data_IF_853728280537
#
_entry.id   IF_853728280537
#
_cell.length_a   1.000
_cell.length_b   1.000
_cell.length_c   1.000
_cell.angle_alpha   90.00
_cell.angle_beta   90.00
_cell.angle_gamma   90.00
#
_symmetry.space_group_name_H-M   'P 1'
#
loop_
_entity.id
_entity.type
_entity.pdbx_description
1 polymer ?
#
# COMPACT_ATOMS: atom_id res chain seq x y z
N UNK A 1 -15.69 1.31 -9.07
CA UNK A 1 -14.67 1.33 -9.99
C UNK A 1 -14.95 2.21 -10.85
N UNK A 2 -13.75 3.14 -11.40
CA UNK A 2 -13.37 4.36 -11.80
C UNK A 2 -13.44 4.27 -13.13
N UNK A 3 -13.71 4.50 -14.24
CA UNK A 3 -13.38 4.28 -15.85
C UNK A 3 -13.02 5.53 -16.21
N UNK A 4 -12.32 5.77 -17.03
CA UNK A 4 -12.39 7.43 -17.90
C UNK A 4 -11.53 6.59 -19.14
N UNK A 5 -11.99 7.55 -20.71
CA UNK A 5 -11.35 7.53 -21.43
C UNK A 5 -9.86 8.42 -21.12
N UNK A 6 -9.15 7.74 -22.00
CA UNK A 6 -7.41 8.08 -22.03
C UNK A 6 -7.40 9.85 -22.58
N UNK A 7 -8.75 10.20 -23.40
CA UNK A 7 -8.38 11.51 -23.46
C UNK A 7 -8.41 12.36 -23.03
N UNK A 8 -9.41 11.99 -21.37
CA UNK A 8 -9.31 12.55 -20.25
C UNK A 8 -8.08 13.90 -19.77
N UNK A 9 -7.60 12.58 -19.81
CA UNK A 9 -5.67 13.05 -19.47
C UNK A 9 -5.12 14.27 -20.17
N UNK A 10 -5.52 14.31 -21.22
CA UNK A 10 -4.78 15.29 -21.95
C UNK A 10 -5.79 16.72 -22.25
N UNK A 11 -7.52 16.46 -22.23
CA UNK A 11 -8.50 17.79 -22.22
C UNK A 11 -8.44 17.92 -20.80
N UNK A 12 -8.83 17.58 -20.30
CA UNK A 12 -9.18 17.44 -18.66
C UNK A 12 -8.30 16.79 -17.30
N UNK A 13 -7.00 17.33 -17.98
CA UNK A 13 -5.89 16.83 -16.28
C UNK A 13 -6.74 17.47 -15.11
N UNK A 14 -6.95 18.39 -14.96
CA UNK A 14 -7.24 19.06 -13.71
C UNK A 14 -8.82 18.00 -12.71
N UNK A 15 -9.57 17.83 -13.72
CA UNK A 15 -10.44 17.17 -13.56
C UNK A 15 -10.34 15.70 -12.70
N UNK A 16 -9.68 14.88 -13.70
CA UNK A 16 -9.02 13.91 -13.48
C UNK A 16 -8.18 13.62 -12.17
N UNK A 17 -6.82 14.69 -12.03
CA UNK A 17 -6.12 15.22 -10.80
C UNK A 17 -6.62 15.20 -9.68
N UNK A 18 -7.65 16.06 -9.86
CA UNK A 18 -8.98 16.09 -8.35
C UNK A 18 -9.67 14.85 -8.01
N UNK A 19 -10.14 14.09 -8.91
CA UNK A 19 -10.72 12.61 -8.80
C UNK A 19 -9.74 12.09 -8.31
N UNK A 20 -8.62 11.72 -8.71
CA UNK A 20 -7.18 10.70 -8.02
C UNK A 20 -7.51 11.23 -6.62
N UNK A 21 -7.14 12.60 -6.08
CA UNK A 21 -6.86 12.49 -5.15
C UNK A 21 -7.77 12.69 -4.09
N UNK A 22 -9.33 12.46 -4.74
CA UNK A 22 -10.64 12.79 -3.59
C UNK A 22 -10.25 11.33 -3.74
N UNK A 23 -10.91 10.68 -4.37
CA UNK A 23 -11.35 9.39 -4.72
C UNK A 23 -10.18 8.45 -3.55
N UNK A 24 -8.79 8.68 -3.30
CA UNK A 24 -7.96 7.59 -3.27
C UNK A 24 -7.98 6.44 -3.57
N UNK A 25 -8.51 6.16 -5.14
CA UNK A 25 -8.92 4.74 -5.64
C UNK A 25 -8.19 4.87 -7.02
N UNK A 26 -8.27 3.94 -7.55
CA UNK A 26 -7.46 3.60 -8.91
C UNK A 26 -8.79 3.88 -9.88
N UNK A 27 -8.16 4.79 -11.06
CA UNK A 27 -9.06 5.04 -11.85
C UNK A 27 -8.41 4.73 -13.12
N UNK A 28 -9.45 3.40 -13.58
CA UNK A 28 -8.87 2.61 -15.15
C UNK A 28 -9.20 3.62 -16.31
N UNK A 29 -8.06 3.56 -17.09
CA UNK A 29 -7.96 4.26 -18.17
C UNK A 29 -8.46 3.44 -19.26
N UNK A 30 -9.03 3.68 -20.17
CA UNK A 30 -9.55 2.85 -21.29
C UNK A 30 -9.10 4.06 -22.86
N UNK A 31 -8.43 2.97 -23.73
CA UNK A 31 -8.16 3.45 -25.20
C UNK A 31 -8.97 2.86 -26.19
N UNK A 32 -9.90 3.53 -26.76
CA UNK A 32 -10.70 2.41 -28.38
C UNK A 32 -11.68 1.87 -27.48
N UNK A 33 -12.08 2.10 -26.13
CA UNK A 33 -12.79 1.58 -25.23
C UNK A 33 -12.26 -0.33 -24.85
N UNK A 34 -10.84 -0.70 -24.74
CA UNK A 34 -10.16 -1.20 -24.18
C UNK A 34 -8.99 -0.57 -23.30
N UNK A 35 -9.02 -1.35 -21.97
CA UNK A 35 -8.60 -1.14 -21.11
C UNK A 35 -7.11 -0.94 -21.06
N UNK A 36 -6.43 -0.08 -20.54
CA UNK A 36 -5.10 0.33 -21.23
C UNK A 36 -4.33 0.60 -20.09
N UNK A 37 -3.94 1.59 -19.08
CA UNK A 37 -3.78 1.89 -17.72
C UNK A 37 -4.74 2.04 -16.88
N UNK A 38 -4.16 2.55 -15.16
CA UNK A 38 -4.49 3.39 -14.44
C UNK A 38 -3.99 4.23 -13.85
N UNK A 39 -4.77 5.50 -13.61
CA UNK A 39 -4.16 6.53 -13.18
C UNK A 39 -4.54 6.88 -11.60
N UNK A 40 -3.59 6.58 -10.77
CA UNK A 40 -3.75 7.54 -9.28
C UNK A 40 -2.70 8.25 -8.55
N UNK A 41 -3.50 8.95 -7.63
CA UNK A 41 -2.49 10.11 -7.05
C UNK A 41 -1.30 9.24 -6.54
N UNK A 42 -0.10 9.89 -6.42
CA UNK A 42 1.32 9.59 -6.06
C UNK A 42 0.62 8.87 -4.20
N UNK A 43 0.08 9.93 -3.27
CA UNK A 43 -0.42 10.08 -2.34
C UNK A 43 -0.92 8.26 -1.95
N UNK A 44 -2.12 8.31 -2.40
CA UNK A 44 -2.78 7.18 -2.64
C UNK A 44 -1.95 6.18 -3.13
N UNK A 45 -1.06 5.78 -4.01
CA UNK A 45 -0.22 5.05 -4.44
C UNK A 45 0.99 4.43 -3.52
N UNK A 46 1.66 5.43 -2.82
CA UNK A 46 2.22 5.35 -1.71
C UNK A 46 1.82 4.35 -0.71
N UNK A 47 0.41 5.43 -0.28
CA UNK A 47 -0.14 4.53 0.71
C UNK A 47 -0.49 2.84 0.33
N UNK A 48 -0.97 2.44 -0.11
CA UNK A 48 -1.26 1.36 -0.81
C UNK A 48 0.21 0.46 -0.64
N UNK A 49 1.03 0.47 -1.78
CA UNK A 49 2.27 -0.29 -1.53
C UNK A 49 2.77 0.09 -0.13
N UNK A 50 2.30 0.50 0.61
CA UNK A 50 2.96 0.83 2.05
C UNK A 50 1.89 -0.49 3.37
N UNK A 51 0.43 -0.69 2.72
CA UNK A 51 -0.12 -1.23 3.23
C UNK A 51 -0.29 -2.59 2.70
N UNK A 52 0.15 -2.83 1.45
CA UNK A 52 0.85 -4.47 1.03
C UNK A 52 2.03 -5.08 1.52
N UNK A 53 3.07 -3.67 1.46
CA UNK A 53 4.32 -4.39 2.68
C UNK A 53 3.95 -4.85 3.91
N UNK A 54 2.85 -4.25 4.67
CA UNK A 54 2.37 -4.45 6.12
C UNK A 54 1.94 -5.74 6.18
N UNK A 55 0.93 -5.71 5.30
CA UNK A 55 -0.16 -6.95 4.94
C UNK A 55 0.88 -8.13 4.83
N UNK A 56 2.00 -8.32 3.98
CA UNK A 56 2.74 -9.27 4.03
C UNK A 56 3.36 -9.94 4.94
N UNK A 57 4.22 -8.92 5.41
CA UNK A 57 5.03 -8.99 7.08
C UNK A 57 3.94 -9.50 8.07
N UNK A 58 2.31 -9.31 8.00
CA UNK A 58 1.71 -10.15 8.94
C UNK A 58 1.56 -11.43 8.33
N UNK A 59 1.42 -11.95 7.32
CA UNK A 59 1.04 -12.90 6.21
C UNK A 59 2.29 -13.50 6.93
N UNK A 60 3.24 -13.54 6.46
CA UNK A 60 4.57 -13.71 7.02
C UNK A 60 4.73 -14.33 8.30
N UNK A 61 4.23 -13.36 9.63
CA UNK A 61 4.71 -14.16 10.74
C UNK A 61 3.39 -15.01 10.97
N UNK A 62 2.39 -14.79 10.97
CA UNK A 62 1.34 -16.18 10.66
C UNK A 62 1.48 -17.30 9.91
N UNK A 63 2.30 -17.13 9.02
CA UNK A 63 2.99 -18.79 8.40
C UNK A 63 3.87 -19.16 9.60
N UNK A 64 4.99 -18.41 10.35
CA UNK A 64 5.76 -18.30 10.89
C UNK A 64 5.42 -19.13 12.26
N UNK A 65 4.27 -18.46 12.91
CA UNK A 65 3.33 -18.62 13.86
C UNK A 65 2.67 -20.26 13.28
N UNK A 66 2.04 -21.04 12.45
CA UNK A 66 1.54 -22.18 12.13
C UNK A 66 2.28 -22.94 11.92
N UNK A 67 3.42 -22.48 11.21
CA UNK A 67 4.88 -23.54 10.94
C UNK A 67 5.65 -24.20 12.32
N UNK A 68 4.82 -23.30 13.89
CA UNK A 68 5.62 -23.44 15.01
C UNK A 68 7.40 -22.87 14.88
N UNK A 69 7.49 -21.62 14.18
CA UNK A 69 8.61 -21.60 14.47
C UNK A 69 8.73 -20.81 15.70
N UNK A 70 10.34 -20.47 16.32
CA UNK A 70 10.01 -19.98 17.32
C UNK A 70 9.54 -18.69 17.55
N UNK A 71 8.75 -18.09 18.47
CA UNK A 71 8.23 -17.05 18.50
C UNK A 71 8.76 -16.19 20.42
N UNK A 72 8.97 -14.88 20.29
CA UNK A 72 9.09 -14.42 21.21
C UNK A 72 8.01 -13.59 22.07
N UNK A 73 7.91 -13.53 23.45
CA UNK A 73 7.09 -12.67 23.96
C UNK A 73 6.72 -11.72 24.39
N UNK A 74 5.85 -10.73 24.39
CA UNK A 74 5.90 -9.25 23.97
C UNK A 74 6.89 -8.71 25.44
N UNK A 75 6.87 -9.44 26.33
CA UNK A 75 8.64 -9.13 27.44
C UNK A 75 9.65 -9.55 26.64
N UNK A 76 9.94 -10.26 25.89
CA UNK A 76 11.08 -10.37 25.65
C UNK A 76 11.48 -9.75 24.75
N UNK A 77 9.91 -9.16 23.76
CA UNK A 77 10.74 -8.19 22.67
C UNK A 77 11.09 -6.90 23.24
N UNK A 78 10.10 -6.51 24.16
CA UNK A 78 10.33 -5.53 25.14
C UNK A 78 11.48 -5.03 25.32
N UNK A 79 12.24 -6.35 25.95
CA UNK A 79 13.53 -6.25 26.69
C UNK A 79 14.66 -6.42 25.34
N UNK A 80 14.37 -6.71 24.33
CA UNK A 80 15.47 -6.74 23.18
C UNK A 80 15.53 -5.42 22.39
N UNK A 81 14.32 -4.71 22.10
CA UNK A 81 14.08 -3.33 21.85
C UNK A 81 14.97 -2.62 22.73
N UNK A 82 14.42 -2.49 24.39
CA UNK A 82 15.22 -1.41 25.28
C UNK A 82 16.83 -1.54 25.30
N UNK A 83 17.14 -3.21 24.92
CA UNK A 83 18.87 -3.15 24.96
C UNK A 83 19.60 -2.90 23.50
N UNK A 84 18.50 -2.44 22.83
CA UNK A 84 18.98 -2.15 21.02
C UNK A 84 18.98 -0.33 21.21
N UNK A 85 18.12 -0.24 21.69
CA UNK A 85 17.59 1.32 22.25
C UNK A 85 18.94 2.43 23.31
N UNK A 86 19.17 1.44 24.05
CA UNK A 86 19.78 2.03 25.22
C UNK A 86 21.38 1.32 25.63
N UNK A 87 21.74 0.60 24.92
CA UNK A 87 22.83 -0.46 24.94
C UNK A 87 22.73 -1.01 25.82
N UNK A 88 23.48 -2.30 26.47
CA UNK A 88 23.52 -2.93 27.54
C UNK A 88 23.74 -2.11 28.90
N UNK A 89 22.53 -2.46 29.61
CA UNK A 89 22.53 -2.18 31.21
C UNK A 89 23.02 -3.54 31.60
#
# INVERSE_FOLDING_TARGET
MIIKPSAMLRNDYSSISKLAKTSKEPIYITKNGEGDGVFMSLEAFEKREQLLDLRFSVLEAEEERLSGKPTMSISEAREALARRRYGKL
#
